data_IF_538648650457
#
_entry.id   IF_538648650457
#
_cell.length_a   1.000
_cell.length_b   1.000
_cell.length_c   1.000
_cell.angle_alpha   90.00
_cell.angle_beta   90.00
_cell.angle_gamma   90.00
#
_symmetry.space_group_name_H-M   'P 1'
#
loop_
_entity.id
_entity.type
_entity.pdbx_description
1 polymer ?
#
# COMPACT_ATOMS: atom_id res chain seq x y z
N UNK A 1 -16.65 -22.95 46.45
CA UNK A 1 -17.81 -22.73 45.42
C UNK A 1 -17.78 -21.94 43.79
N UNK A 2 -16.87 -22.13 43.07
CA UNK A 2 -16.80 -20.97 42.31
C UNK A 2 -16.83 -22.02 40.95
N UNK A 3 -18.32 -21.54 40.37
CA UNK A 3 -18.41 -22.46 38.73
C UNK A 3 -17.87 -21.53 37.76
N UNK A 4 -17.72 -21.75 36.53
CA UNK A 4 -17.13 -20.73 35.36
C UNK A 4 -17.93 -20.29 33.92
N UNK A 5 -17.41 -19.49 33.64
CA UNK A 5 -18.08 -18.65 32.44
C UNK A 5 -16.75 -18.09 32.09
N UNK A 6 -16.48 -18.15 30.45
CA UNK A 6 -15.77 -17.85 29.61
C UNK A 6 -14.27 -17.92 29.85
N UNK A 7 -13.40 -18.58 28.79
CA UNK A 7 -13.56 -18.82 27.64
C UNK A 7 -13.08 -17.03 27.05
N UNK A 8 -11.66 -17.92 26.60
CA UNK A 8 -11.02 -17.10 25.43
C UNK A 8 -10.36 -15.63 25.75
N UNK A 9 -9.33 -15.69 26.57
CA UNK A 9 -8.78 -14.43 26.26
C UNK A 9 -7.21 -15.02 26.73
N UNK A 10 -6.69 -15.45 25.55
CA UNK A 10 -5.24 -15.25 25.81
C UNK A 10 -4.84 -15.82 23.80
N UNK A 11 -4.98 -14.28 23.41
CA UNK A 11 -4.25 -14.56 22.04
C UNK A 11 -3.60 -12.85 21.31
N UNK A 12 -3.88 -11.86 21.95
CA UNK A 12 -3.03 -10.89 21.04
C UNK A 12 -2.50 -9.93 22.00
N UNK A 13 -1.21 -10.12 22.28
CA UNK A 13 -0.35 -9.57 23.14
C UNK A 13 0.91 -9.76 22.08
N UNK A 14 1.08 -10.50 21.48
CA UNK A 14 2.49 -11.18 20.47
C UNK A 14 3.15 -10.41 19.14
N UNK A 15 2.57 -8.94 18.56
CA UNK A 15 2.65 -8.24 17.46
C UNK A 15 2.96 -7.06 17.51
N UNK A 16 3.00 -6.53 18.93
CA UNK A 16 2.94 -5.06 19.43
C UNK A 16 4.54 -4.72 19.90
N UNK A 17 5.39 -5.88 20.05
CA UNK A 17 6.34 -5.16 20.75
C UNK A 17 7.44 -5.00 19.75
N UNK A 18 7.53 -5.55 18.48
CA UNK A 18 8.85 -5.87 17.57
C UNK A 18 9.01 -4.48 16.44
N UNK A 19 8.09 -3.77 16.45
CA UNK A 19 8.05 -2.33 15.46
C UNK A 19 8.49 -0.81 15.86
N UNK A 20 9.15 -1.00 17.56
CA UNK A 20 8.89 0.28 18.38
C UNK A 20 10.48 0.51 19.12
N UNK A 21 11.42 -0.46 18.56
CA UNK A 21 13.07 0.25 18.81
C UNK A 21 14.08 -0.01 17.51
N UNK A 22 14.72 0.97 17.24
CA UNK A 22 15.26 1.04 16.05
C UNK A 22 16.67 0.30 16.17
N UNK A 23 17.55 0.05 14.64
CA UNK A 23 18.55 -0.09 14.56
C UNK A 23 19.12 -1.76 15.26
N UNK A 24 18.80 -2.51 13.58
CA UNK A 24 19.90 -3.04 13.95
C UNK A 24 20.15 -3.63 11.99
N UNK A 25 21.62 -2.89 12.09
CA UNK A 25 22.56 -2.99 10.87
C UNK A 25 23.23 -4.46 11.16
N UNK A 26 23.29 -5.40 10.12
CA UNK A 26 23.93 -6.56 10.06
C UNK A 26 23.05 -7.08 8.82
N UNK A 27 24.24 -7.67 7.42
CA UNK A 27 24.05 -8.67 6.85
C UNK A 27 23.82 -10.17 6.92
N UNK A 28 23.47 -10.90 6.51
CA UNK A 28 23.27 -12.38 6.16
C UNK A 28 22.29 -12.84 5.27
N UNK A 29 22.89 -13.58 4.50
CA UNK A 29 22.42 -14.42 3.12
C UNK A 29 21.81 -15.84 3.75
N UNK A 30 20.73 -15.90 2.95
CA UNK A 30 20.35 -17.50 2.21
C UNK A 30 20.34 -18.51 3.34
N UNK A 31 18.98 -18.89 4.04
CA UNK A 31 18.78 -20.09 3.75
C UNK A 31 16.87 -20.15 4.38
N UNK A 32 16.73 -21.43 3.75
CA UNK A 32 15.04 -22.31 3.92
C UNK A 32 15.20 -22.71 5.74
N UNK A 33 14.49 -22.37 6.37
CA UNK A 33 13.75 -23.56 7.31
C UNK A 33 12.63 -22.78 7.70
N UNK A 34 11.52 -23.53 7.64
CA UNK A 34 10.74 -24.25 8.77
C UNK A 34 11.44 -24.34 9.86
N UNK A 35 10.21 -23.56 11.19
CA UNK A 35 10.41 -23.85 12.31
C UNK A 35 9.36 -23.93 12.95
N UNK A 36 9.25 -25.51 12.70
CA UNK A 36 8.41 -26.47 14.21
C UNK A 36 9.01 -25.91 15.61
N UNK A 37 7.71 -25.62 16.57
CA UNK A 37 7.98 -26.21 17.78
C UNK A 37 6.65 -26.74 18.04
N UNK A 38 6.27 -28.34 18.06
CA UNK A 38 5.01 -28.45 18.67
C UNK A 38 5.29 -28.53 20.42
N UNK A 39 4.07 -28.58 20.73
CA UNK A 39 3.50 -29.38 21.17
C UNK A 39 2.06 -29.13 22.37
N UNK A 40 1.12 -29.21 22.29
CA UNK A 40 -0.19 -29.35 23.11
C UNK A 40 -1.11 -30.02 22.65
N UNK A 41 -0.88 -31.35 22.68
CA UNK A 41 -1.90 -32.32 22.13
C UNK A 41 -3.36 -32.31 22.91
N UNK A 42 -4.06 -32.32 21.92
CA UNK A 42 -5.76 -33.53 22.69
C UNK A 42 -7.11 -33.00 22.24
N UNK A 43 -7.77 -33.79 20.82
CA UNK A 43 -7.81 -35.15 20.48
C UNK A 43 -9.24 -35.32 19.21
N UNK A 44 -8.99 -35.72 18.39
CA UNK A 44 -9.87 -36.33 16.94
C UNK A 44 -10.89 -35.50 16.64
N UNK A 45 -10.13 -35.11 15.21
CA UNK A 45 -11.64 -35.16 14.13
C UNK A 45 -10.98 -34.19 13.15
N UNK A 46 -9.87 -34.46 12.11
CA UNK A 46 -9.66 -33.80 11.00
C UNK A 46 -10.29 -32.95 9.50
N UNK A 47 -11.18 -31.94 10.59
CA UNK A 47 -11.10 -30.91 9.06
C UNK A 47 -10.73 -29.54 9.14
N UNK A 48 -9.12 -29.33 8.86
CA UNK A 48 -8.00 -28.74 8.17
C UNK A 48 -8.41 -27.43 7.85
N UNK A 49 -9.17 -26.84 8.46
CA UNK A 49 -9.41 -24.71 7.31
C UNK A 49 -8.42 -23.90 7.50
N UNK A 50 -7.59 -24.76 6.58
CA UNK A 50 -6.33 -24.31 6.35
C UNK A 50 -6.61 -22.62 5.88
N UNK A 51 -6.06 -21.64 6.38
CA UNK A 51 -5.72 -20.22 5.76
C UNK A 51 -5.48 -20.59 4.00
N UNK A 52 -5.69 -21.08 3.28
CA UNK A 52 -5.38 -20.63 2.11
C UNK A 52 -5.70 -19.58 1.30
N UNK A 53 -4.78 -18.85 1.31
CA UNK A 53 -5.56 -17.84 0.13
C UNK A 53 -5.26 -18.71 -1.15
N UNK A 54 -6.72 -18.59 -1.99
CA UNK A 54 -7.50 -19.02 -2.87
C UNK A 54 -7.33 -17.97 -3.76
N UNK A 55 -5.82 -17.69 -4.24
CA UNK A 55 -6.24 -16.63 -5.64
C UNK A 55 -6.97 -17.11 -6.48
N UNK A 56 -8.05 -16.15 -6.80
CA UNK A 56 -9.19 -16.21 -7.80
C UNK A 56 -8.41 -16.96 -8.75
N UNK A 57 -9.57 -18.60 -9.43
CA UNK A 57 -9.22 -18.64 -10.55
C UNK A 57 -9.27 -18.35 -11.80
N UNK A 58 -9.98 -16.86 -11.77
CA UNK A 58 -9.48 -15.93 -12.63
C UNK A 58 -8.61 -14.86 -12.53
N UNK A 59 -7.36 -15.84 -13.40
CA UNK A 59 -7.23 -15.16 -13.82
C UNK A 59 -7.32 -13.76 -14.33
N UNK A 60 -7.06 -12.42 -14.30
CA UNK A 60 -7.81 -11.21 -15.26
C UNK A 60 -7.23 -11.41 -16.53
N UNK A 61 -8.02 -11.53 -17.48
CA UNK A 61 -7.68 -11.90 -18.83
C UNK A 61 -6.22 -10.56 -19.19
N UNK A 62 -5.30 -11.69 -19.86
CA UNK A 62 -4.12 -10.59 -20.53
C UNK A 62 -2.58 -10.32 -19.20
N UNK A 63 -3.50 -10.48 -17.90
CA UNK A 63 -2.15 -10.22 -16.99
C UNK A 63 -1.23 -12.02 -16.85
N UNK A 64 -0.18 -11.67 -16.77
CA UNK A 64 0.85 -13.39 -16.54
C UNK A 64 1.66 -12.85 -15.69
N UNK A 65 2.27 -13.79 -14.96
CA UNK A 65 3.48 -13.36 -14.47
C UNK A 65 4.97 -13.29 -15.32
N UNK A 66 6.01 -12.79 -15.37
CA UNK A 66 7.09 -12.56 -15.71
C UNK A 66 6.45 -11.66 -17.32
N UNK A 67 5.26 -11.32 -17.41
CA UNK A 67 4.88 -10.38 -18.91
C UNK A 67 6.33 -9.79 -19.58
N UNK A 68 6.76 -8.68 -18.89
CA UNK A 68 8.29 -8.42 -19.23
C UNK A 68 9.66 -9.51 -19.32
N UNK A 69 9.32 -10.23 -19.26
CA UNK A 69 10.94 -11.23 -19.28
C UNK A 69 11.55 -11.62 -20.51
N UNK A 70 11.04 -10.88 -21.63
CA UNK A 70 11.17 -11.15 -22.95
C UNK A 70 11.59 -9.79 -23.43
N UNK A 71 10.84 -8.84 -22.64
CA UNK A 71 11.29 -7.19 -23.44
C UNK A 71 11.99 -6.52 -22.55
N UNK A 72 11.94 -6.56 -21.44
CA UNK A 72 12.74 -6.09 -19.73
C UNK A 72 12.82 -6.71 -18.70
N UNK A 73 13.74 -7.84 -19.09
CA UNK A 73 14.03 -8.88 -17.88
C UNK A 73 14.40 -8.15 -16.68
N UNK A 74 14.87 -7.19 -16.31
CA UNK A 74 15.23 -6.32 -15.54
C UNK A 74 14.35 -5.60 -14.94
N UNK A 75 13.06 -5.12 -15.23
CA UNK A 75 11.91 -4.60 -14.72
C UNK A 75 11.86 -4.65 -13.55
N UNK A 76 11.84 -5.69 -13.09
CA UNK A 76 11.01 -6.78 -11.48
C UNK A 76 12.36 -5.52 -10.76
N UNK A 77 13.80 -6.34 -11.07
CA UNK A 77 14.84 -5.76 -10.67
C UNK A 77 15.05 -4.07 -9.92
N UNK A 78 14.71 -3.21 -11.23
CA UNK A 78 15.07 -2.33 -11.79
C UNK A 78 13.94 -1.26 -10.27
N UNK A 79 12.75 -1.78 -10.58
CA UNK A 79 11.46 -1.55 -9.51
C UNK A 79 12.25 -1.39 -7.99
N UNK A 80 12.40 -2.88 -7.89
CA UNK A 80 12.72 -3.09 -6.28
C UNK A 80 14.01 -2.34 -6.16
N UNK A 81 14.82 -2.25 -6.63
CA UNK A 81 16.28 -1.83 -6.51
C UNK A 81 16.18 0.31 -6.03
N UNK A 82 15.18 0.18 -6.91
CA UNK A 82 14.91 1.95 -6.82
C UNK A 82 13.47 1.90 -5.41
N UNK A 83 12.68 1.36 -5.23
CA UNK A 83 12.23 1.49 -3.88
C UNK A 83 12.85 1.12 -2.92
N UNK A 84 13.93 0.25 -2.54
CA UNK A 84 14.56 0.01 -1.78
C UNK A 84 15.10 1.48 -1.09
N UNK A 85 15.78 2.14 -2.22
CA UNK A 85 16.95 2.93 -1.89
C UNK A 85 15.30 4.22 -1.94
N UNK A 86 14.92 4.33 -2.30
CA UNK A 86 13.71 5.35 -1.46
C UNK A 86 13.44 4.88 -0.71
N UNK A 87 12.66 4.27 0.11
CA UNK A 87 12.89 3.90 1.21
C UNK A 87 13.98 3.87 2.50
N UNK A 88 15.26 3.83 1.88
CA UNK A 88 16.58 4.23 2.78
C UNK A 88 16.44 5.78 2.84
N UNK A 89 16.03 6.54 2.21
CA UNK A 89 16.25 8.10 2.24
C UNK A 89 14.96 8.25 3.28
N UNK A 90 13.51 7.73 3.10
CA UNK A 90 12.71 8.26 3.28
C UNK A 90 11.98 7.08 3.57
N UNK A 91 11.28 6.61 4.80
CA UNK A 91 11.00 5.12 5.35
C UNK A 91 9.11 5.25 5.09
N UNK A 92 8.80 6.33 4.74
CA UNK A 92 6.97 6.42 4.59
C UNK A 92 7.13 6.33 3.22
N UNK A 93 7.79 6.18 2.72
CA UNK A 93 7.53 6.36 0.89
C UNK A 93 6.95 5.01 0.73
N UNK A 94 7.28 3.76 1.63
CA UNK A 94 6.63 2.23 1.34
C UNK A 94 5.03 2.50 2.01
N UNK A 95 4.57 2.91 3.15
CA UNK A 95 3.20 3.20 2.81
C UNK A 95 2.41 3.83 1.92
N UNK A 96 3.21 4.86 1.57
CA UNK A 96 2.87 5.97 0.06
C UNK A 96 2.63 5.37 -0.79
N UNK A 97 3.31 4.25 -1.57
CA UNK A 97 2.75 3.82 -2.99
C UNK A 97 2.30 2.30 -2.46
N UNK A 98 2.32 2.07 -1.49
CA UNK A 98 1.02 1.05 -0.98
C UNK A 98 -0.07 1.96 -1.14
N UNK A 99 -0.53 2.71 -0.42
CA UNK A 99 -1.67 3.78 -0.68
C UNK A 99 -1.92 4.11 -2.08
N UNK A 100 -0.78 4.31 -2.68
CA UNK A 100 -0.94 5.01 -3.97
C UNK A 100 -1.54 3.61 -5.08
N UNK A 101 -1.03 2.27 -4.81
CA UNK A 101 -1.86 0.97 -5.47
C UNK A 101 -2.97 1.10 -4.89
N UNK A 102 -3.57 1.22 -3.99
CA UNK A 102 -4.67 1.27 -3.44
C UNK A 102 -5.99 1.96 -3.70
N UNK A 103 -5.32 3.60 -3.90
CA UNK A 103 -6.44 4.41 -4.36
C UNK A 103 -6.52 4.55 -5.96
N UNK A 104 -5.41 4.03 -6.78
CA UNK A 104 -5.25 3.92 -8.53
C UNK A 104 -6.37 2.70 -8.63
N UNK A 105 -6.49 1.23 -7.76
CA UNK A 105 -7.04 0.22 -8.07
C UNK A 105 -8.61 0.60 -7.68
N UNK A 106 -8.36 1.52 -6.35
CA UNK A 106 -9.53 1.66 -5.99
C UNK A 106 -10.83 2.95 -6.83
N UNK A 107 -10.51 3.56 -8.43
CA UNK A 107 -11.22 4.15 -9.36
C UNK A 107 -11.07 3.68 -10.12
N UNK A 108 -12.07 2.72 -10.98
CA UNK A 108 -12.28 2.82 -12.69
C UNK A 108 -11.19 1.60 -12.60
N UNK A 109 -9.91 0.73 -11.88
CA UNK A 109 -9.44 -0.13 -12.02
C UNK A 109 -7.86 0.18 -11.53
N UNK A 110 -6.73 -0.71 -11.86
CA UNK A 110 -5.30 -0.18 -11.18
C UNK A 110 -5.28 -0.12 -13.22
N UNK A 111 -5.27 1.11 -13.78
CA UNK A 111 -4.80 1.46 -14.81
C UNK A 111 -4.05 2.93 -15.00
N UNK A 112 -2.95 3.15 -13.71
CA UNK A 112 -2.69 4.83 -13.47
C UNK A 112 -3.58 6.32 -13.89
N UNK A 113 -4.93 6.07 -13.94
CA UNK A 113 -5.77 7.33 -13.91
C UNK A 113 -5.83 8.11 -13.19
N UNK A 114 -5.12 7.97 -12.14
CA UNK A 114 -5.00 8.45 -10.70
C UNK A 114 -3.13 9.80 -11.05
N UNK A 115 -2.92 8.96 -11.53
CA UNK A 115 -1.20 9.99 -11.94
C UNK A 115 -1.69 10.97 -13.01
N UNK A 116 -2.69 10.99 -13.96
CA UNK A 116 -2.81 11.89 -14.74
C UNK A 116 -3.08 13.34 -14.18
N UNK A 117 -2.69 14.36 -14.48
CA UNK A 117 -2.74 15.28 -13.91
C UNK A 117 -4.15 16.08 -15.13
N UNK A 118 -4.60 17.40 -14.54
CA UNK A 118 -5.03 17.78 -15.67
C UNK A 118 -5.26 17.86 -16.48
N UNK A 119 -6.32 17.60 -17.42
CA UNK A 119 -6.02 17.93 -19.14
C UNK A 119 -7.55 18.81 -19.10
N UNK A 120 -7.09 19.89 -20.34
CA UNK A 120 -8.29 20.77 -21.09
C UNK A 120 -9.35 21.69 -20.23
N UNK A 121 -8.17 21.95 -18.67
CA UNK A 121 -8.92 22.41 -17.89
C UNK A 121 -10.01 21.28 -16.71
N UNK A 122 -10.33 20.63 -16.92
CA UNK A 122 -11.00 19.34 -16.53
C UNK A 122 -10.05 18.91 -15.27
N UNK A 123 -10.65 18.47 -14.00
CA UNK A 123 -10.03 17.94 -12.80
C UNK A 123 -9.86 16.59 -13.33
N UNK A 124 -8.59 15.91 -12.48
CA UNK A 124 -8.39 14.66 -12.56
C UNK A 124 -8.84 14.05 -11.06
N UNK A 125 -8.56 13.02 -11.07
CA UNK A 125 -8.54 12.05 -9.67
C UNK A 125 -7.58 12.74 -8.77
N UNK A 126 -6.09 13.42 -9.34
CA UNK A 126 -5.59 14.13 -8.41
C UNK A 126 -6.12 15.13 -7.40
N UNK A 127 -7.25 15.63 -7.66
CA UNK A 127 -7.78 16.75 -7.43
C UNK A 127 -9.17 16.65 -6.33
N UNK A 128 -9.56 15.21 -6.44
CA UNK A 128 -10.61 14.62 -5.61
C UNK A 128 -10.07 14.92 -3.99
N UNK A 129 -11.30 14.63 -3.38
CA UNK A 129 -11.20 14.93 -1.81
C UNK A 129 -10.04 13.82 -1.32
N UNK A 130 -10.11 12.50 -1.42
CA UNK A 130 -9.76 11.44 -0.91
C UNK A 130 -7.96 11.43 -1.58
N UNK A 131 -7.72 12.10 -2.30
CA UNK A 131 -6.30 12.19 -3.63
C UNK A 131 -5.22 13.70 -2.95
N UNK A 132 -6.01 14.16 -2.54
CA UNK A 132 -5.07 15.92 -2.26
C UNK A 132 -4.23 15.14 -0.65
N UNK A 133 -4.30 14.09 -0.23
CA UNK A 133 -3.56 13.31 1.00
C UNK A 133 -2.65 12.72 0.25
N UNK A 134 -2.92 12.19 -1.28
CA UNK A 134 -2.44 11.54 -1.18
C UNK A 134 -0.50 11.51 -1.38
N UNK A 135 0.02 11.09 -1.62
CA UNK A 135 1.98 11.15 -1.52
C UNK A 135 2.62 10.06 -2.23
N UNK A 136 3.69 9.76 -3.05
CA UNK A 136 4.81 9.09 -3.53
C UNK A 136 4.71 9.25 -5.19
N UNK A 137 3.81 10.54 -6.07
CA UNK A 137 4.14 10.98 -7.35
C UNK A 137 5.48 10.88 -7.36
N UNK A 138 6.59 11.25 -6.69
CA UNK A 138 7.89 12.07 -7.07
C UNK A 138 8.45 10.57 -7.22
N UNK A 139 8.37 9.58 -6.47
CA UNK A 139 8.96 8.07 -5.66
C UNK A 139 8.28 7.21 -7.62
N UNK A 140 7.07 7.11 -8.10
CA UNK A 140 6.65 7.01 -8.88
C UNK A 140 7.24 7.72 -10.13
N UNK A 141 7.34 8.72 -10.33
CA UNK A 141 8.33 8.99 -11.68
C UNK A 141 10.22 8.87 -11.14
N UNK A 142 10.15 8.69 -9.99
CA UNK A 142 11.86 8.40 -10.14
C UNK A 142 12.10 6.45 -10.28
N UNK A 143 10.43 5.89 -10.37
CA UNK A 143 11.12 4.26 -10.71
C UNK A 143 10.84 4.52 -12.13
N UNK A 144 9.58 5.09 -12.61
CA UNK A 144 9.45 5.02 -14.31
C UNK A 144 10.81 5.65 -15.27
N UNK A 145 11.37 6.49 -14.51
CA UNK A 145 12.86 7.13 -15.16
C UNK A 145 13.89 5.98 -15.36
N UNK A 146 13.81 5.29 -13.93
CA UNK A 146 14.81 4.57 -14.36
C UNK A 146 14.45 2.92 -15.24
N UNK A 147 13.50 2.93 -15.08
CA UNK A 147 12.95 1.92 -16.01
C UNK A 147 12.67 2.32 -17.57
N UNK A 148 12.50 3.16 -17.77
CA UNK A 148 12.39 3.73 -19.28
C UNK A 148 14.05 3.70 -19.88
N UNK A 149 15.13 4.35 -18.64
CA UNK A 149 16.06 4.47 -19.09
C UNK A 149 16.80 2.81 -19.57
N UNK A 150 16.01 2.18 -19.33
CA UNK A 150 16.77 0.56 -19.26
C UNK A 150 15.93 -0.06 -20.80
N UNK A 151 14.72 0.26 -20.81
CA UNK A 151 13.68 -0.60 -21.33
C UNK A 151 12.42 0.65 -21.64
N UNK A 152 12.58 1.33 -22.93
CA UNK A 152 11.74 2.84 -23.55
C UNK A 152 10.47 2.14 -23.90
N UNK A 153 9.07 3.09 -23.26
CA UNK A 153 7.92 2.54 -23.74
C UNK A 153 7.61 1.00 -23.81
N UNK A 154 8.13 0.63 -22.61
CA UNK A 154 7.96 -0.95 -22.29
C UNK A 154 6.81 -1.15 -21.29
N UNK A 155 7.54 -0.89 -19.98
CA UNK A 155 6.49 -1.18 -19.03
C UNK A 155 5.40 0.24 -18.19
N UNK A 156 4.55 -0.33 -18.23
CA UNK A 156 3.21 0.51 -17.87
C UNK A 156 3.32 0.60 -16.36
N UNK A 157 2.64 2.50 -16.51
CA UNK A 157 2.65 2.75 -14.90
C UNK A 157 1.65 1.80 -13.80
N UNK A 158 0.76 1.08 -14.21
CA UNK A 158 -0.02 0.08 -13.04
C UNK A 158 0.96 -0.74 -12.67
N UNK A 159 1.43 -1.29 -13.63
CA UNK A 159 2.46 -2.33 -13.56
C UNK A 159 3.76 -1.83 -12.83
N UNK A 160 4.37 -0.64 -12.75
CA UNK A 160 5.28 0.06 -12.01
C UNK A 160 4.20 0.24 -10.54
N UNK A 161 3.66 0.43 -10.16
CA UNK A 161 2.70 0.69 -8.99
C UNK A 161 2.23 -0.75 -8.03
N UNK A 162 1.87 -1.66 -9.03
CA UNK A 162 1.23 -3.02 -8.38
C UNK A 162 2.86 -3.86 -7.97
N UNK A 163 4.46 -3.22 -8.69
CA UNK A 163 5.46 -4.22 -8.05
C UNK A 163 5.71 -3.23 -6.92
N UNK A 164 6.13 -2.04 -7.07
CA UNK A 164 6.42 -0.69 -6.08
C UNK A 164 5.55 -1.51 -4.75
N UNK A 165 4.20 -1.14 -4.88
CA UNK A 165 3.47 -1.50 -3.32
C UNK A 165 3.65 -3.33 -3.23
N UNK A 166 4.28 -4.29 -3.56
CA UNK A 166 4.79 -5.68 -3.22
C UNK A 166 6.09 -5.29 -2.78
N UNK A 167 7.10 -4.49 -3.17
CA UNK A 167 8.59 -4.37 -2.80
C UNK A 167 8.17 -3.65 -1.19
N UNK A 168 7.48 -2.70 -1.47
CA UNK A 168 7.66 -1.57 -0.38
C UNK A 168 6.85 -2.98 1.06
N UNK A 169 5.98 -3.21 0.91
CA UNK A 169 5.26 -4.60 1.86
C UNK A 169 6.19 -5.23 1.97
N UNK A 170 6.94 -5.79 1.46
CA UNK A 170 8.62 -6.92 1.63
C UNK A 170 8.93 -5.55 2.39
N UNK A 171 9.50 -4.58 2.49
CA UNK A 171 10.40 -3.74 3.20
C UNK A 171 10.21 -3.59 4.73
N UNK A 172 8.81 -3.47 4.88
CA UNK A 172 7.83 -3.29 6.10
C UNK A 172 7.45 -4.70 6.67
N UNK A 173 8.36 -5.89 6.49
CA UNK A 173 8.22 -7.11 7.02
C UNK A 173 6.87 -7.87 6.63
N UNK A 174 6.45 -7.20 5.76
CA UNK A 174 5.16 -8.38 4.91
C UNK A 174 5.96 -9.18 3.92
N UNK A 175 4.80 -9.93 3.52
CA UNK A 175 5.62 -11.83 2.74
C UNK A 175 5.75 -10.80 1.88
N UNK A 176 6.14 -12.02 0.85
CA UNK A 176 6.63 -11.74 -0.64
C UNK A 176 5.90 -12.35 -1.38
N UNK A 177 5.14 -11.97 -2.48
CA UNK A 177 4.89 -12.41 -3.09
C UNK A 177 4.63 -12.21 -4.89
N UNK A 178 4.82 -12.91 -6.07
CA UNK A 178 4.24 -13.10 -7.17
C UNK A 178 3.43 -11.93 -7.55
N UNK A 179 3.73 -11.06 -8.38
CA UNK A 179 2.93 -10.12 -8.72
C UNK A 179 2.93 -10.35 -10.51
N UNK A 180 1.10 -10.64 -11.01
CA UNK A 180 0.96 -10.68 -11.69
C UNK A 180 1.51 -9.39 -12.78
N UNK A 181 1.86 -9.63 -14.22
CA UNK A 181 1.79 -7.59 -14.65
C UNK A 181 1.03 -8.13 -15.88
N UNK A 182 1.03 -7.00 -17.19
CA UNK A 182 0.41 -6.68 -18.51
C UNK A 182 -0.25 -6.07 -18.03
N UNK A 183 -0.61 -4.76 -17.04
CA UNK A 183 -1.80 -3.87 -16.74
C UNK A 183 -1.30 -2.43 -18.21
N UNK A 184 -2.26 -1.96 -18.22
CA UNK A 184 -2.36 -0.85 -19.26
C UNK A 184 -2.32 0.77 -18.61
N UNK A 185 -1.67 1.31 -19.38
CA UNK A 185 -2.19 3.24 -18.87
C UNK A 185 -3.27 3.43 -19.04
N UNK A 186 -4.56 4.06 -18.72
CA UNK A 186 -5.54 4.99 -19.14
C UNK A 186 -5.20 6.00 -19.39
N UNK A 187 -5.95 6.51 -20.48
CA UNK A 187 -6.30 7.35 -21.28
C UNK A 187 -6.80 8.76 -20.50
N UNK A 188 -7.33 8.44 -19.30
CA UNK A 188 -8.36 8.96 -18.45
C UNK A 188 -8.46 9.11 -17.30
N UNK A 189 -9.06 10.16 -16.63
CA UNK A 189 -8.78 10.32 -15.31
C UNK A 189 -10.27 10.25 -14.75
N UNK A 190 -11.00 9.90 -13.61
CA UNK A 190 -12.23 9.42 -13.13
C UNK A 190 -12.54 10.55 -11.57
N UNK A 191 -12.36 11.61 -11.97
CA UNK A 191 -12.66 12.91 -10.70
C UNK A 191 -13.79 12.62 -9.66
N UNK A 192 -14.99 12.36 -11.10
CA UNK A 192 -16.24 12.27 -10.31
C UNK A 192 -16.16 10.99 -9.57
N UNK A 193 -15.75 9.82 -10.09
CA UNK A 193 -15.55 8.60 -9.56
C UNK A 193 -14.98 8.61 -8.17
N UNK A 194 -13.69 9.37 -8.54
CA UNK A 194 -12.74 9.44 -6.99
C UNK A 194 -13.50 10.40 -6.03
N UNK A 195 -14.29 11.38 -6.47
CA UNK A 195 -14.95 12.61 -5.77
C UNK A 195 -16.38 11.95 -5.13
N UNK A 196 -17.07 11.01 -5.51
CA UNK A 196 -18.23 10.33 -4.88
C UNK A 196 -18.03 9.53 -3.24
N UNK A 197 -16.80 9.66 -2.85
CA UNK A 197 -16.84 8.49 -1.90
C UNK A 197 -16.72 7.30 -2.26
N UNK A 198 -16.54 6.84 -2.93
CA UNK A 198 -16.44 5.46 -3.67
C UNK A 198 -14.87 4.69 -2.57
N UNK A 199 -14.15 5.61 -2.45
CA UNK A 199 -12.92 5.41 -1.02
C UNK A 199 -13.22 5.48 0.08
N UNK A 200 -13.56 4.52 1.08
CA UNK A 200 -13.92 4.75 1.99
C UNK A 200 -12.84 6.18 3.01
N UNK A 201 -13.57 6.74 3.42
CA UNK A 201 -13.01 7.80 4.59
C UNK A 201 -12.35 7.35 5.75
N UNK A 202 -11.27 7.71 6.19
CA UNK A 202 -10.68 7.47 7.51
C UNK A 202 -12.04 7.18 8.75
N UNK A 203 -12.71 8.21 8.52
CA UNK A 203 -13.86 8.11 9.52
C UNK A 203 -15.24 7.22 8.90
N UNK A 204 -15.17 6.38 8.20
CA UNK A 204 -16.20 5.42 7.48
C UNK A 204 -16.43 4.46 8.44
N UNK A 205 -18.11 4.24 8.73
CA UNK A 205 -18.35 2.92 9.84
C UNK A 205 -17.70 1.56 8.72
N UNK A 206 -17.76 0.56 9.65
CA UNK A 206 -17.38 -0.92 9.06
C UNK A 206 -18.35 -1.05 8.19
N UNK A 207 -20.08 -0.72 8.27
CA UNK A 207 -20.57 -1.39 7.31
C UNK A 207 -20.42 -0.46 6.12
N UNK A 208 -20.24 1.00 6.21
CA UNK A 208 -19.99 1.99 4.59
C UNK A 208 -18.24 1.07 4.03
N UNK A 209 -17.04 0.70 5.01
CA UNK A 209 -16.24 0.30 4.47
C UNK A 209 -16.29 -1.22 3.59
N UNK A 210 -16.78 -1.85 4.52
CA UNK A 210 -17.98 -3.38 3.76
C UNK A 210 -18.79 -3.26 2.29
N UNK A 211 -19.31 -1.99 2.40
CA UNK A 211 -20.13 -1.81 1.02
C UNK A 211 -19.41 -1.61 0.15
N UNK A 212 -18.55 -0.39 -0.06
CA UNK A 212 -17.53 -0.53 -0.70
C UNK A 212 -16.57 -0.77 -0.91
N UNK A 213 -15.75 -2.03 -0.53
CA UNK A 213 -15.43 -2.94 -0.82
C UNK A 213 -15.99 -4.38 -1.64
N UNK A 214 -17.56 -4.44 -1.46
CA UNK A 214 -18.11 -5.30 -2.05
C UNK A 214 -18.31 -4.58 -3.12
N UNK A 215 -18.62 -3.95 -3.81
CA UNK A 215 -18.89 -3.48 -4.81
C UNK A 215 -17.37 -3.20 -5.66
N UNK A 216 -16.15 -3.83 -5.57
CA UNK A 216 -15.25 -4.37 -5.88
C UNK A 216 -14.70 -5.46 -6.11
N UNK A 217 -15.66 -6.49 -5.48
CA UNK A 217 -15.78 -7.46 -5.27
C UNK A 217 -15.12 -8.16 -4.16
N UNK A 218 -14.55 -7.72 -3.13
CA UNK A 218 -13.82 -8.19 -2.09
C UNK A 218 -14.77 -8.98 -0.73
N UNK A 219 -14.76 -9.87 -0.78
CA UNK A 219 -15.36 -10.53 0.77
C UNK A 219 -15.02 -9.70 1.77
N UNK A 220 -15.93 -9.74 2.81
CA UNK A 220 -15.29 -9.37 3.88
C UNK A 220 -14.38 -9.28 4.87
N UNK A 221 -13.81 -10.91 4.33
CA UNK A 221 -12.24 -11.40 5.09
C UNK A 221 -11.08 -10.59 4.03
N UNK A 222 -11.27 -10.65 2.64
CA UNK A 222 -10.79 -9.78 2.58
C UNK A 222 -10.42 -8.31 2.80
N UNK A 223 -11.76 -7.60 2.48
CA UNK A 223 -11.91 -6.72 3.08
C UNK A 223 -10.90 -6.33 4.59
N UNK A 224 -11.27 -7.41 5.88
CA UNK A 224 -10.13 -7.12 7.18
C UNK A 224 -8.99 -7.17 6.52
N UNK A 225 -8.32 -7.94 6.07
CA UNK A 225 -6.69 -8.31 5.69
C UNK A 225 -6.57 -7.48 4.70
N UNK A 226 -7.00 -6.59 4.11
CA UNK A 226 -6.39 -4.80 3.71
C UNK A 226 -6.67 -4.11 4.60
N UNK A 227 -7.77 -3.81 5.35
CA UNK A 227 -7.72 -3.26 6.57
C UNK A 227 -6.25 -2.93 7.63
N UNK A 228 -5.78 -4.06 7.64
CA UNK A 228 -5.00 -4.66 8.28
C UNK A 228 -3.39 -3.65 8.29
N UNK A 229 -3.35 -3.62 6.59
CA UNK A 229 -2.18 -2.65 5.92
C UNK A 229 -2.69 -0.90 6.48
N UNK A 230 -3.36 -0.50 7.02
CA UNK A 230 -3.46 0.60 7.61
C UNK A 230 -2.38 0.59 8.57
N UNK A 231 -2.96 -0.35 9.54
CA UNK A 231 -1.91 -0.44 10.90
C UNK A 231 -0.73 -0.36 10.70
N UNK A 232 0.22 -0.30 9.10
CA UNK A 232 1.62 0.09 9.07
C UNK A 232 1.34 1.72 8.38
N UNK A 233 0.57 2.32 8.14
CA UNK A 233 0.84 3.57 7.76
C UNK A 233 0.34 4.88 8.22
N UNK A 234 1.14 5.71 8.64
CA UNK A 234 0.59 7.32 9.22
C UNK A 234 -0.08 7.82 8.69
N UNK A 235 -1.64 8.51 9.06
CA UNK A 235 -2.42 8.98 8.82
C UNK A 235 -2.23 10.60 9.41
N UNK A 236 -2.17 11.19 8.91
CA UNK A 236 -2.07 13.27 9.97
C UNK A 236 -3.23 12.94 10.22
N UNK A 237 -3.25 13.19 11.45
CA UNK A 237 -4.08 13.17 12.79
C UNK A 237 -5.05 14.16 12.68
N UNK A 238 -5.47 14.73 11.33
CA UNK A 238 -6.65 15.69 10.64
C UNK A 238 -7.69 15.00 10.20
N UNK A 239 -7.05 13.34 9.61
CA UNK A 239 -8.11 12.52 8.89
C UNK A 239 -8.54 11.32 9.75
N UNK A 240 -8.17 11.02 11.19
CA UNK A 240 -8.74 10.44 12.67
C UNK A 240 -10.03 10.61 13.02
N UNK A 241 -10.81 9.94 12.95
CA UNK A 241 -11.99 10.17 14.07
C UNK A 241 -11.64 10.25 15.56
N UNK A 242 -11.69 11.36 15.83
CA UNK A 242 -11.15 11.87 17.12
C UNK A 242 -9.91 12.24 17.48
N UNK A 243 -9.43 13.27 17.72
CA UNK A 243 -8.21 13.62 18.24
C UNK A 243 -7.21 13.35 18.91
N UNK A 244 -7.69 11.76 19.12
CA UNK A 244 -6.60 10.83 20.10
C UNK A 244 -5.33 10.50 18.92
N UNK A 245 -4.57 11.54 18.83
CA UNK A 245 -3.08 11.44 18.88
C UNK A 245 -2.39 10.82 19.92
N UNK A 246 -1.80 10.04 20.33
CA UNK A 246 -1.41 9.34 21.41
C UNK A 246 -0.14 10.58 22.43
N UNK A 247 -1.23 11.48 23.63
CA UNK A 247 -0.31 12.00 24.21
C UNK A 247 0.47 11.89 24.59
N UNK A 248 1.97 11.34 24.92
CA UNK A 248 2.95 11.37 25.49
C UNK A 248 3.42 12.70 25.64
N UNK A 249 3.27 13.39 27.03
CA UNK A 249 3.44 14.25 27.59
C UNK A 249 4.73 14.77 27.84
N UNK A 250 5.38 15.21 26.97
CA UNK A 250 7.05 15.56 26.94
C UNK A 250 7.32 17.12 27.52
N UNK A 251 7.09 17.48 28.53
CA UNK A 251 6.81 19.05 29.23
C UNK A 251 8.80 19.50 28.64
N UNK A 252 8.81 19.74 27.89
CA UNK A 252 10.24 20.74 27.67
C UNK A 252 9.82 22.08 27.04
N UNK A 253 10.03 23.61 27.67
CA UNK A 253 9.72 24.60 27.06
C UNK A 253 11.12 25.00 26.61
N UNK A 254 11.09 25.68 25.47
CA UNK A 254 12.06 26.72 24.82
C UNK A 254 11.35 27.32 23.84
N UNK A 255 10.44 28.78 24.08
CA UNK A 255 10.17 30.09 23.25
C UNK A 255 11.41 30.19 22.22
N UNK A 256 11.24 30.33 20.98
CA UNK A 256 11.84 31.57 19.98
C UNK A 256 10.61 31.27 18.75
N UNK A 257 10.96 32.67 17.83
CA UNK A 257 9.83 33.88 17.44
C UNK A 257 10.23 33.09 15.65
N UNK A 258 8.79 33.90 15.37
CA UNK A 258 8.76 33.72 13.78
C UNK A 258 9.77 34.16 12.91
N UNK A 259 9.76 33.68 11.70
CA UNK A 259 9.89 34.45 10.27
C UNK A 259 9.34 33.70 9.05
N UNK A 260 9.02 34.60 8.10
CA UNK A 260 7.98 33.98 7.23
C UNK A 260 8.64 32.83 6.10
N UNK A 261 7.99 32.29 5.95
CA UNK A 261 8.10 30.94 5.11
C UNK A 261 8.40 31.52 3.28
N UNK A 262 9.77 31.43 2.99
CA UNK A 262 9.74 31.65 1.41
C UNK A 262 8.47 30.58 0.28
N UNK A 263 7.90 30.72 -0.45
CA UNK A 263 7.26 29.97 -1.36
C UNK A 263 8.11 29.55 -2.44
N UNK A 264 8.54 28.60 -2.75
CA UNK A 264 9.21 27.74 -3.63
C UNK A 264 8.02 27.24 -4.27
N UNK A 265 7.66 27.98 -5.39
CA UNK A 265 6.84 27.73 -6.23
C UNK A 265 7.56 25.94 -7.38
N UNK A 266 6.75 24.14 -7.39
CA UNK A 266 7.17 23.72 -7.91
C UNK A 266 6.64 23.67 -9.67
N UNK A 267 7.61 23.52 -10.19
CA UNK A 267 7.58 23.34 -11.98
C UNK A 267 6.37 22.65 -12.23
N UNK A 268 5.60 22.75 -13.31
CA UNK A 268 4.57 21.75 -13.83
C UNK A 268 5.19 21.29 -14.91
N UNK A 269 4.93 19.75 -14.63
CA UNK A 269 5.53 18.89 -16.20
C UNK A 269 4.00 17.88 -16.42
N UNK A 270 3.85 18.35 -17.22
CA UNK A 270 2.37 17.80 -17.54
C UNK A 270 2.65 16.42 -18.22
N UNK A 271 1.82 15.80 -17.65
CA UNK A 271 1.89 13.72 -18.13
C UNK A 271 1.00 13.77 -19.63
N UNK A 272 1.82 12.90 -20.32
CA UNK A 272 1.45 12.50 -21.52
C UNK A 272 1.27 11.24 -21.61
N UNK A 273 -0.02 10.54 -21.44
CA UNK A 273 0.17 8.67 -21.65
C UNK A 273 0.63 8.68 -23.53
N UNK A 274 1.58 7.92 -23.12
CA UNK A 274 2.34 7.33 -24.19
C UNK A 274 2.09 5.73 -24.55
#
# INVERSE_FOLDING_TARGET
MLGPLAGGAICLLALSIVLCTGDLRSNATRSAAVLSLDDYEEDNGADSSSFSFTFPETRPRGLVFGFYDATCPDAEEIVSSTVRRLYHDDSNVAAALVRFFFHDCFIHGCDASVLLDRVGGCRSERDASPNLSLRGFGAVEAIKQRVEAACPGTVSFPDILALAARDSLVLVGGPAYPVLTGRRDSAESFYYEAAAGNIPAPNATYAMTLDAFAHRGFTERETVALLGLSAVCTAPCELTASGRCGAGSSRTGSKTSQGPARRTTPSTRTWSAR
#
